data_IF_002936935573
#
_entry.id   IF_002936935573
#
_cell.length_a   1.000
_cell.length_b   1.000
_cell.length_c   1.000
_cell.angle_alpha   90.00
_cell.angle_beta   90.00
_cell.angle_gamma   90.00
#
_symmetry.space_group_name_H-M   'P 1'
#
loop_
_entity.id
_entity.type
_entity.pdbx_description
1 polymer ?
#
# COMPACT_ATOMS: atom_id res chain seq x y z
N UNK A 1 -36.28 1.77 -57.31
CA UNK A 1 -36.64 2.26 -55.89
C UNK A 1 -35.10 2.66 -54.54
N UNK A 2 -34.56 3.59 -54.58
CA UNK A 2 -33.09 3.78 -54.46
C UNK A 2 -33.31 4.14 -52.53
N UNK A 3 -32.54 3.41 -51.88
CA UNK A 3 -32.31 3.39 -50.79
C UNK A 3 -31.45 4.22 -50.00
N UNK A 4 -31.72 5.11 -49.11
CA UNK A 4 -30.76 6.28 -48.72
C UNK A 4 -30.06 5.74 -47.61
N UNK A 5 -28.31 5.98 -47.53
CA UNK A 5 -27.23 5.59 -47.05
C UNK A 5 -27.62 6.89 -45.41
N UNK A 6 -27.08 6.75 -44.30
CA UNK A 6 -27.15 7.37 -43.36
C UNK A 6 -25.94 7.28 -42.22
N UNK A 7 -24.86 7.33 -43.20
CA UNK A 7 -23.60 7.44 -42.05
C UNK A 7 -23.67 9.14 -41.12
N UNK A 8 -23.74 8.80 -39.82
CA UNK A 8 -23.23 10.50 -39.59
C UNK A 8 -22.06 10.33 -38.61
N UNK A 9 -21.01 11.44 -38.57
CA UNK A 9 -19.91 11.14 -37.83
C UNK A 9 -20.24 11.95 -36.90
N UNK A 10 -19.25 11.43 -35.82
CA UNK A 10 -19.02 12.19 -34.64
C UNK A 10 -17.92 13.24 -34.69
N UNK A 11 -18.67 14.24 -34.42
CA UNK A 11 -16.99 15.33 -34.55
C UNK A 11 -16.86 15.77 -32.89
N UNK A 12 -15.79 15.69 -31.92
CA UNK A 12 -15.61 16.42 -30.99
C UNK A 12 -13.88 16.82 -30.68
N UNK A 13 -14.22 17.99 -30.65
CA UNK A 13 -12.28 18.79 -30.28
C UNK A 13 -13.14 20.47 -30.42
N UNK A 14 -12.63 21.02 -29.54
CA UNK A 14 -11.41 20.52 -28.68
C UNK A 14 -11.23 21.75 -27.07
N UNK A 15 -10.90 21.46 -26.46
CA UNK A 15 -9.62 22.04 -24.93
C UNK A 15 -10.43 23.77 -24.32
N UNK A 16 -10.48 23.11 -23.23
CA UNK A 16 -10.02 24.21 -21.97
C UNK A 16 -11.24 25.18 -20.99
N UNK A 17 -11.17 24.96 -19.83
CA UNK A 17 -11.41 26.23 -18.90
C UNK A 17 -11.22 25.46 -17.26
N UNK A 18 -10.42 25.18 -16.85
CA UNK A 18 -9.98 26.17 -15.53
C UNK A 18 -10.63 26.01 -14.29
N UNK A 19 -10.04 25.53 -13.11
CA UNK A 19 -10.31 25.76 -11.35
C UNK A 19 -11.31 27.02 -10.95
N UNK A 20 -12.24 26.60 -9.88
CA UNK A 20 -12.63 26.99 -8.61
C UNK A 20 -13.87 27.52 -8.65
N UNK A 21 -14.51 26.74 -7.85
CA UNK A 21 -15.13 27.40 -6.79
C UNK A 21 -15.52 26.26 -5.29
N UNK A 22 -15.70 26.87 -4.57
CA UNK A 22 -15.96 25.83 -2.96
C UNK A 22 -17.57 25.74 -3.28
N UNK A 23 -18.05 25.00 -1.96
CA UNK A 23 -19.04 24.90 -0.85
C UNK A 23 -19.99 25.41 -1.49
N UNK A 24 -21.32 24.63 -1.31
CA UNK A 24 -22.02 24.28 -0.22
C UNK A 24 -23.35 23.34 -0.18
N UNK A 25 -23.30 22.72 0.60
CA UNK A 25 -24.82 21.92 0.57
C UNK A 25 -25.33 21.85 2.02
N UNK A 26 -26.42 22.42 2.73
CA UNK A 26 -26.94 22.47 3.83
C UNK A 26 -27.40 21.26 4.18
N UNK A 27 -27.37 21.28 5.74
CA UNK A 27 -28.60 20.02 6.33
C UNK A 27 -29.81 19.36 5.93
N UNK A 28 -30.00 18.28 6.21
CA UNK A 28 -31.44 17.82 6.62
C UNK A 28 -30.98 16.55 7.35
N UNK A 29 -30.73 16.65 8.87
CA UNK A 29 -32.06 16.15 9.37
C UNK A 29 -32.87 15.16 9.12
N UNK A 30 -32.29 14.04 9.89
CA UNK A 30 -33.28 13.07 10.82
C UNK A 30 -32.75 12.16 11.66
N UNK A 31 -32.43 12.51 13.12
CA UNK A 31 -33.11 11.46 14.08
C UNK A 31 -31.86 10.69 14.61
N UNK A 32 -31.11 10.90 15.67
CA UNK A 32 -30.47 10.13 16.44
C UNK A 32 -31.00 10.43 18.06
N UNK A 33 -31.84 9.54 18.55
CA UNK A 33 -32.21 8.79 19.92
C UNK A 33 -31.08 9.08 21.05
N UNK A 34 -31.42 10.03 21.86
CA UNK A 34 -30.43 10.78 22.63
C UNK A 34 -29.89 9.75 23.68
N UNK A 35 -28.52 9.65 24.70
CA UNK A 35 -28.27 8.99 24.85
C UNK A 35 -27.42 10.14 26.24
N UNK A 36 -28.70 10.76 27.61
CA UNK A 36 -28.59 10.99 28.59
C UNK A 36 -26.92 10.99 29.18
N UNK A 37 -26.07 11.89 29.81
CA UNK A 37 -24.78 11.29 30.16
C UNK A 37 -24.88 12.93 31.36
N UNK A 38 -25.04 12.34 32.19
CA UNK A 38 -24.75 13.02 33.24
C UNK A 38 -23.25 14.16 33.51
N UNK A 39 -23.75 15.18 33.66
CA UNK A 39 -23.08 17.00 34.54
C UNK A 39 -22.68 15.80 35.82
N UNK A 40 -21.07 15.60 35.92
CA UNK A 40 -20.39 15.99 37.19
C UNK A 40 -19.55 16.99 36.90
N UNK A 41 -19.79 18.40 36.99
CA UNK A 41 -18.62 19.23 37.38
C UNK A 41 -18.27 19.13 38.41
N UNK A 42 -16.85 18.87 38.36
CA UNK A 42 -15.58 18.79 39.47
C UNK A 42 -14.38 20.62 39.33
N UNK A 43 -15.03 20.93 40.15
CA UNK A 43 -13.94 22.66 40.32
C UNK A 43 -12.69 22.09 40.48
N UNK A 44 -12.00 23.04 39.63
CA UNK A 44 -10.43 23.40 39.83
C UNK A 44 -10.61 24.70 40.47
N UNK A 45 -9.15 24.78 41.23
CA UNK A 45 -8.91 25.87 42.30
C UNK A 45 -8.02 26.58 41.81
N UNK A 46 -8.55 27.86 41.45
CA UNK A 46 -7.68 29.02 40.94
C UNK A 46 -6.13 28.97 41.91
N UNK A 47 -4.90 28.48 41.41
CA UNK A 47 -3.98 29.67 42.48
C UNK A 47 -3.30 30.51 41.58
N UNK A 48 -3.20 31.49 42.06
CA UNK A 48 -2.83 32.54 41.90
C UNK A 48 -1.15 33.18 42.21
N UNK A 49 -0.33 32.70 41.53
CA UNK A 49 1.38 32.99 41.95
C UNK A 49 2.03 33.74 40.81
N UNK A 50 2.64 35.39 41.30
CA UNK A 50 2.80 36.31 40.70
C UNK A 50 4.62 35.60 39.72
N UNK A 51 5.27 36.59 39.21
CA UNK A 51 6.10 36.54 38.51
C UNK A 51 7.46 36.19 38.52
N UNK A 52 8.28 35.50 38.12
CA UNK A 52 9.44 35.17 37.80
C UNK A 52 10.42 35.45 36.67
N UNK A 53 11.02 36.70 36.85
CA UNK A 53 11.97 36.93 35.91
C UNK A 53 12.37 35.80 34.22
N UNK A 54 12.71 36.75 32.99
CA UNK A 54 12.81 36.18 32.17
C UNK A 54 14.34 35.67 32.39
N UNK A 55 14.82 34.95 32.51
CA UNK A 55 16.02 34.18 32.05
C UNK A 55 16.50 33.90 30.95
N UNK A 56 16.80 34.70 30.31
CA UNK A 56 17.38 34.79 28.98
C UNK A 56 18.34 33.28 28.65
N UNK A 57 17.69 32.82 27.67
CA UNK A 57 18.42 31.05 27.19
C UNK A 57 19.84 31.58 26.36
N UNK A 58 20.66 31.35 26.92
CA UNK A 58 22.18 31.54 26.54
C UNK A 58 22.19 30.22 25.01
N UNK A 59 22.44 30.97 23.54
CA UNK A 59 22.60 30.42 22.86
C UNK A 59 23.90 30.47 22.89
N UNK A 60 24.16 28.95 23.30
CA UNK A 60 25.41 28.42 23.54
C UNK A 60 26.00 27.26 21.81
N UNK A 61 26.68 27.78 21.21
CA UNK A 61 27.58 27.06 20.34
C UNK A 61 27.20 26.02 19.72
N UNK A 62 26.87 26.00 18.44
CA UNK A 62 27.36 25.00 17.30
C UNK A 62 28.45 24.58 17.49
N UNK A 63 28.69 23.27 17.95
CA UNK A 63 30.05 22.65 18.29
C UNK A 63 30.99 22.50 16.62
N UNK A 64 31.65 23.29 16.14
CA UNK A 64 32.23 22.90 14.94
C UNK A 64 33.58 21.48 15.34
N UNK A 65 32.72 20.55 15.25
CA UNK A 65 33.47 18.90 15.44
C UNK A 65 32.52 18.02 14.37
N UNK A 66 32.15 18.69 13.08
CA UNK A 66 31.67 17.23 11.88
C UNK A 66 32.72 17.23 11.10
N UNK A 67 34.03 18.05 11.19
CA UNK A 67 34.74 17.37 10.20
C UNK A 67 36.29 16.81 10.16
N UNK A 68 35.89 15.03 10.86
CA UNK A 68 36.33 13.81 10.89
C UNK A 68 36.23 12.65 11.10
N UNK A 69 34.59 12.62 10.25
CA UNK A 69 34.20 11.35 9.75
C UNK A 69 34.70 11.03 8.32
N UNK A 70 35.36 10.57 8.01
CA UNK A 70 36.55 10.09 6.58
C UNK A 70 35.43 9.22 5.64
N UNK A 71 34.43 10.23 5.08
CA UNK A 71 33.88 9.95 3.81
C UNK A 71 35.02 9.74 2.77
N UNK A 72 35.63 8.50 2.35
CA UNK A 72 35.89 8.43 1.23
C UNK A 72 34.83 8.03 0.47
N UNK A 73 34.76 8.89 -0.59
CA UNK A 73 34.20 8.85 -2.30
C UNK A 73 33.71 7.10 -2.09
N UNK A 74 32.67 6.53 -2.08
CA UNK A 74 32.53 4.89 -2.90
C UNK A 74 32.79 4.98 -3.88
N UNK A 75 33.67 5.35 -4.87
CA UNK A 75 34.23 5.14 -6.49
C UNK A 75 33.34 3.68 -6.49
N UNK A 76 32.35 3.57 -7.44
CA UNK A 76 31.66 2.64 -7.81
C UNK A 76 32.85 2.40 -8.87
N UNK A 77 33.44 1.02 -8.66
CA UNK A 77 34.03 0.44 -9.59
C UNK A 77 33.32 -0.13 -10.69
N UNK A 78 32.99 0.21 -11.52
CA UNK A 78 32.20 -0.30 -12.66
C UNK A 78 33.29 -1.43 -12.72
N UNK A 79 32.92 -2.88 -12.76
CA UNK A 79 33.45 -4.46 -12.65
C UNK A 79 33.17 -4.65 -14.29
N UNK A 80 34.22 -4.66 -15.08
CA UNK A 80 34.08 -5.17 -16.97
C UNK A 80 33.27 -6.68 -16.85
N UNK A 81 33.10 -7.14 -16.16
CA UNK A 81 32.93 -8.37 -16.38
C UNK A 81 31.30 -8.81 -16.27
N UNK A 82 30.64 -7.68 -15.90
CA UNK A 82 29.02 -7.88 -16.05
C UNK A 82 28.83 -7.60 -17.71
N UNK A 83 28.36 -8.99 -18.13
CA UNK A 83 27.53 -9.19 -19.17
C UNK A 83 26.40 -8.90 -19.18
N UNK A 84 26.46 -7.43 -19.24
CA UNK A 84 24.99 -6.36 -19.46
C UNK A 84 24.73 -6.34 -20.70
N UNK A 85 23.52 -7.11 -21.28
CA UNK A 85 22.70 -7.56 -21.97
C UNK A 85 22.54 -5.51 -22.72
N UNK A 86 23.23 -5.61 -23.62
CA UNK A 86 23.06 -4.38 -24.44
C UNK A 86 22.33 -3.27 -23.33
N UNK A 87 23.33 -2.11 -22.20
CA UNK A 87 22.11 -1.37 -21.50
C UNK A 87 21.61 -0.17 -22.12
N UNK A 88 21.64 -0.02 -23.65
CA UNK A 88 21.10 0.93 -24.50
C UNK A 88 20.47 0.77 -25.88
N UNK A 89 19.60 -0.42 -25.59
CA UNK A 89 18.84 -1.08 -26.66
C UNK A 89 17.47 -0.30 -25.90
N UNK A 90 16.98 -0.63 -24.96
CA UNK A 90 16.02 -0.21 -23.99
C UNK A 90 15.87 1.16 -23.58
N UNK A 91 16.03 2.24 -24.19
CA UNK A 91 16.20 3.18 -24.35
C UNK A 91 15.12 4.08 -25.17
N UNK A 92 14.67 3.06 -26.14
CA UNK A 92 14.50 3.25 -27.51
C UNK A 92 12.62 3.17 -27.09
N UNK A 93 12.05 3.35 -25.95
CA UNK A 93 10.44 3.24 -26.01
C UNK A 93 9.80 2.14 -26.53
N UNK A 94 10.50 0.94 -26.90
CA UNK A 94 9.74 -0.47 -27.93
C UNK A 94 9.39 -0.88 -26.46
N UNK A 95 8.16 -1.13 -26.80
CA UNK A 95 7.04 -2.00 -26.19
C UNK A 95 7.28 -3.62 -25.73
N UNK A 96 8.91 -4.10 -26.38
CA UNK A 96 9.23 -5.53 -26.32
C UNK A 96 10.17 -5.41 -24.84
N UNK A 97 10.14 -4.34 -24.36
CA UNK A 97 10.82 -3.83 -23.33
C UNK A 97 9.94 -4.85 -22.21
N UNK A 98 8.86 -4.81 -22.16
CA UNK A 98 7.75 -5.23 -20.87
C UNK A 98 7.86 -6.82 -20.90
N UNK A 99 8.42 -7.41 -21.58
CA UNK A 99 8.84 -8.75 -21.65
C UNK A 99 9.27 -9.81 -20.77
N UNK A 100 10.70 -9.20 -20.49
CA UNK A 100 11.30 -9.31 -19.36
C UNK A 100 10.71 -8.73 -18.24
N UNK A 101 10.29 -8.13 -17.74
CA UNK A 101 9.63 -7.26 -16.67
C UNK A 101 7.88 -8.15 -16.45
N UNK A 102 7.42 -9.39 -17.47
CA UNK A 102 6.29 -10.00 -17.25
C UNK A 102 6.90 -11.50 -16.59
N UNK A 103 7.78 -11.52 -16.43
CA UNK A 103 8.85 -13.08 -16.11
C UNK A 103 9.45 -13.34 -15.23
N UNK A 104 10.23 -11.86 -14.34
CA UNK A 104 11.11 -11.83 -13.37
C UNK A 104 10.54 -11.47 -12.23
N UNK A 105 10.45 -12.16 -10.76
CA UNK A 105 10.42 -11.43 -9.66
C UNK A 105 10.34 -9.73 -10.43
N UNK A 106 9.27 -9.15 -9.13
CA UNK A 106 9.72 -7.77 -9.29
C UNK A 106 10.60 -7.02 -8.00
N UNK A 107 11.66 -6.24 -9.24
CA UNK A 107 12.67 -5.11 -8.45
C UNK A 107 12.59 -3.90 -8.79
N UNK A 108 13.09 -3.51 -8.12
CA UNK A 108 13.04 -2.05 -7.85
C UNK A 108 13.29 -1.15 -9.14
N UNK A 109 14.51 -1.36 -9.83
CA UNK A 109 14.33 -0.99 -11.26
C UNK A 109 13.36 -1.55 -12.24
N UNK A 110 11.99 -1.99 -12.06
CA UNK A 110 11.40 -2.07 -12.98
C UNK A 110 10.57 -0.40 -13.08
N UNK A 111 10.52 -0.55 -11.87
CA UNK A 111 9.70 0.95 -12.32
C UNK A 111 10.37 2.03 -12.84
N UNK A 112 11.69 2.28 -12.61
CA UNK A 112 12.89 3.07 -13.48
C UNK A 112 11.94 2.49 -15.32
N UNK A 113 12.00 1.45 -15.63
CA UNK A 113 11.91 0.81 -16.78
C UNK A 113 10.87 1.42 -17.03
N UNK A 114 9.68 0.92 -16.58
CA UNK A 114 8.56 1.55 -16.74
C UNK A 114 8.24 3.05 -17.09
N UNK A 115 8.81 3.59 -16.10
CA UNK A 115 8.61 5.18 -16.70
C UNK A 115 9.12 5.53 -17.53
N UNK A 116 10.52 4.96 -18.43
CA UNK A 116 10.76 5.24 -19.39
C UNK A 116 9.98 4.67 -21.22
N UNK A 117 8.84 4.21 -20.54
CA UNK A 117 7.97 3.46 -21.63
C UNK A 117 6.40 4.75 -21.98
N UNK A 118 6.80 5.03 -23.47
CA UNK A 118 6.07 6.28 -23.99
C UNK A 118 4.69 5.93 -24.35
N UNK A 119 3.25 5.74 -22.73
CA UNK A 119 2.46 4.68 -22.93
C UNK A 119 1.29 5.50 -24.09
N UNK A 120 1.58 6.22 -24.78
CA UNK A 120 0.73 7.19 -25.84
C UNK A 120 1.33 6.43 -26.96
N UNK A 121 3.12 6.11 -27.49
CA UNK A 121 2.98 5.67 -28.15
C UNK A 121 2.96 3.89 -28.54
N UNK A 122 2.06 3.32 -27.21
CA UNK A 122 1.55 1.97 -27.82
C UNK A 122 0.93 1.96 -28.50
N UNK A 123 0.59 1.66 -29.35
CA UNK A 123 -0.53 0.97 -30.91
C UNK A 123 -1.42 0.17 -30.81
N UNK A 124 -0.70 -1.12 -30.24
CA UNK A 124 -1.33 -2.84 -30.35
C UNK A 124 -1.69 -2.76 -28.69
N UNK A 125 -3.12 -3.11 -28.67
CA UNK A 125 -3.58 -3.01 -27.63
C UNK A 125 -3.21 -4.19 -26.56
N UNK A 126 -2.35 -5.46 -27.19
CA UNK A 126 -1.86 -6.71 -26.44
C UNK A 126 -0.85 -6.00 -25.38
N UNK A 127 -0.30 -5.05 -26.17
CA UNK A 127 1.25 -3.75 -25.19
C UNK A 127 0.37 -3.70 -24.05
N UNK A 128 -0.49 -2.97 -24.12
CA UNK A 128 -1.02 -1.60 -22.95
C UNK A 128 -2.02 -2.71 -22.30
N UNK A 129 -2.07 -4.13 -22.16
CA UNK A 129 -2.50 -4.98 -21.73
C UNK A 129 -1.05 -5.90 -20.66
N UNK A 130 0.09 -5.77 -21.28
CA UNK A 130 1.63 -6.07 -20.75
C UNK A 130 2.27 -5.09 -19.92
N UNK A 131 1.65 -3.77 -20.21
CA UNK A 131 2.10 -2.63 -19.87
C UNK A 131 1.03 -2.50 -18.02
N UNK A 132 -0.29 -2.41 -18.42
CA UNK A 132 -0.84 -2.60 -17.50
C UNK A 132 -0.79 -3.60 -16.12
N UNK A 133 -0.42 -4.89 -16.66
CA UNK A 133 0.09 -6.49 -15.84
C UNK A 133 1.40 -5.90 -15.09
N UNK A 134 2.34 -5.16 -16.27
CA UNK A 134 3.42 -4.66 -14.78
C UNK A 134 2.85 -3.69 -14.13
N UNK A 135 2.52 -2.78 -14.50
CA UNK A 135 2.17 -2.11 -13.68
C UNK A 135 1.76 -2.17 -12.23
N UNK A 136 0.56 -3.28 -12.58
CA UNK A 136 -0.39 -4.43 -11.15
C UNK A 136 0.91 -5.19 -10.17
N UNK A 137 1.78 -5.60 -11.26
CA UNK A 137 2.67 -6.01 -10.54
C UNK A 137 3.75 -5.51 -9.00
N UNK A 138 3.78 -3.79 -9.88
CA UNK A 138 4.86 -3.09 -9.26
C UNK A 138 3.77 -2.48 -8.24
N UNK A 139 2.66 -2.56 -8.00
CA UNK A 139 1.80 -2.37 -7.03
C UNK A 139 1.61 -3.32 -5.96
N UNK A 140 1.85 -4.19 -6.80
CA UNK A 140 1.99 -5.68 -5.63
C UNK A 140 3.07 -5.74 -4.43
N UNK A 141 3.99 -5.05 -5.40
CA UNK A 141 5.39 -4.48 -4.52
C UNK A 141 5.38 -3.75 -3.81
N UNK A 142 4.52 -2.64 -3.61
CA UNK A 142 4.50 -1.76 -3.66
C UNK A 142 3.77 -2.08 -2.27
N UNK A 143 2.48 -2.44 -1.99
CA UNK A 143 1.61 -3.21 -0.96
C UNK A 143 2.33 -3.78 -0.34
N UNK A 144 3.51 -4.87 -1.03
CA UNK A 144 4.15 -5.65 0.16
C UNK A 144 4.89 -4.60 1.37
N UNK A 145 5.37 -3.36 0.61
CA UNK A 145 6.61 -2.77 1.54
C UNK A 145 5.81 -1.91 2.23
N UNK A 146 4.27 -1.33 1.97
CA UNK A 146 3.38 -0.99 2.98
C UNK A 146 3.45 -1.70 3.79
N UNK A 147 2.64 -2.65 3.76
CA UNK A 147 2.48 -3.92 4.42
C UNK A 147 3.57 -4.41 5.53
N UNK A 148 4.69 -4.02 5.06
CA UNK A 148 5.65 -4.49 6.12
C UNK A 148 6.58 -3.72 6.84
N UNK A 149 5.84 -1.99 6.54
CA UNK A 149 5.99 -0.85 7.42
C UNK A 149 5.07 -0.94 8.45
N UNK A 150 3.75 -1.16 8.16
CA UNK A 150 2.45 -1.08 9.04
C UNK A 150 2.89 -2.00 10.18
N UNK A 151 2.99 -2.95 9.97
CA UNK A 151 3.61 -4.38 10.70
C UNK A 151 4.41 -3.97 11.34
N UNK A 152 5.76 -3.54 11.01
CA UNK A 152 7.09 -2.80 12.12
C UNK A 152 6.07 -1.65 13.10
N UNK A 153 5.45 -1.07 12.45
CA UNK A 153 4.71 0.40 13.10
C UNK A 153 4.20 -0.17 14.06
N UNK A 154 2.97 -1.13 14.25
CA UNK A 154 1.92 -1.57 15.03
C UNK A 154 3.05 -2.63 16.12
N UNK A 155 4.19 -3.38 15.66
CA UNK A 155 4.77 -4.15 17.06
C UNK A 155 5.77 -2.84 17.53
N UNK A 156 5.96 -2.46 17.30
CA UNK A 156 6.47 -0.71 17.59
C UNK A 156 5.78 -0.19 18.74
N UNK A 157 4.30 0.10 18.02
CA UNK A 157 3.41 0.96 19.43
C UNK A 157 2.86 0.09 20.12
N UNK A 158 2.90 -1.45 20.01
CA UNK A 158 2.21 -2.38 20.79
C UNK A 158 3.31 -3.72 20.65
N UNK A 159 4.62 -3.68 21.31
CA UNK A 159 5.81 -4.56 21.73
C UNK A 159 5.41 -6.01 22.13
N UNK A 160 4.24 -5.82 23.41
CA UNK A 160 3.87 -7.15 23.63
C UNK A 160 2.69 -7.59 22.84
N UNK A 161 2.57 -8.82 22.65
CA UNK A 161 1.60 -9.17 21.48
C UNK A 161 0.35 -9.68 22.41
N UNK A 162 0.79 -10.36 23.50
CA UNK A 162 0.16 -11.11 24.20
C UNK A 162 -0.88 -9.83 25.56
N UNK A 163 -0.15 -8.65 25.76
CA UNK A 163 -0.93 -7.69 26.29
C UNK A 163 -1.43 -6.41 25.37
N UNK A 164 -1.73 -6.45 24.35
CA UNK A 164 -2.16 -5.25 23.15
C UNK A 164 -4.11 -4.95 23.89
N UNK A 165 -3.31 -3.66 24.37
CA UNK A 165 -4.27 -2.71 25.21
C UNK A 165 -4.96 -2.10 24.09
N UNK A 166 -6.53 -2.30 23.97
CA UNK A 166 -7.21 -2.35 22.75
C UNK A 166 -7.44 -0.85 22.57
N UNK A 167 -6.35 0.28 23.59
CA UNK A 167 -6.27 1.61 23.12
C UNK A 167 -4.79 1.88 22.77
N UNK A 168 -3.96 1.04 22.90
CA UNK A 168 -2.25 0.88 21.99
C UNK A 168 -2.75 0.72 20.61
N UNK A 169 -3.51 -0.25 20.42
CA UNK A 169 -4.31 -0.82 19.43
C UNK A 169 -4.73 0.75 18.47
N UNK A 170 -5.56 1.27 19.10
CA UNK A 170 -6.19 2.04 18.52
C UNK A 170 -5.95 3.25 18.19
N UNK A 171 -4.19 3.65 18.98
CA UNK A 171 -4.17 4.65 18.81
C UNK A 171 -3.11 4.61 17.09
N UNK A 172 -2.28 3.14 17.44
CA UNK A 172 -1.69 2.63 16.31
C UNK A 172 -2.35 3.01 14.96
N UNK A 173 -3.85 2.06 14.92
CA UNK A 173 -4.84 2.37 14.02
C UNK A 173 -5.14 3.78 13.52
N UNK A 174 -5.09 4.99 14.44
CA UNK A 174 -5.52 6.25 14.29
C UNK A 174 -4.39 7.31 13.19
N UNK A 175 -3.09 6.41 14.03
CA UNK A 175 -1.58 7.21 13.36
C UNK A 175 -1.56 6.50 12.11
N UNK A 176 -1.46 5.05 11.83
CA UNK A 176 -1.82 4.51 10.42
C UNK A 176 -2.82 5.47 9.16
N UNK A 177 -3.77 5.50 9.89
CA UNK A 177 -5.05 6.02 9.43
C UNK A 177 -4.75 7.63 8.73
N UNK A 178 -4.25 8.32 9.33
CA UNK A 178 -4.08 9.86 9.53
C UNK A 178 -2.47 9.83 8.47
N UNK A 179 -1.66 8.78 8.57
CA UNK A 179 -0.54 8.52 7.76
C UNK A 179 -0.87 8.57 6.33
N UNK A 180 -2.11 7.58 5.87
CA UNK A 180 -2.29 6.60 4.76
C UNK A 180 -3.56 7.53 4.20
N UNK A 181 -3.91 8.30 4.61
CA UNK A 181 -5.38 8.84 4.32
C UNK A 181 -6.48 8.11 4.60
N UNK A 182 -6.34 7.18 4.95
CA UNK A 182 -7.43 6.07 5.50
C UNK A 182 -8.67 6.26 6.43
N UNK A 183 -9.46 5.40 6.30
CA UNK A 183 -10.47 5.52 7.47
C UNK A 183 -9.46 4.87 8.51
N UNK A 184 -9.89 4.64 10.30
CA UNK A 184 -9.62 3.60 11.12
C UNK A 184 -9.60 2.84 10.97
N UNK A 185 -11.36 2.11 10.27
CA UNK A 185 -11.48 0.86 10.68
C UNK A 185 -10.26 0.30 9.37
N UNK A 186 -10.36 1.14 8.03
CA UNK A 186 -9.38 1.07 6.99
C UNK A 186 -8.27 0.72 7.32
N UNK A 187 -7.38 1.21 8.51
CA UNK A 187 -6.33 1.33 9.00
C UNK A 187 -5.85 -0.04 9.81
N UNK A 188 -6.72 -0.78 10.72
CA UNK A 188 -7.21 -1.66 11.63
C UNK A 188 -7.05 -2.99 10.57
N UNK A 189 -8.26 -2.77 9.53
CA UNK A 189 -8.02 -4.08 8.31
C UNK A 189 -6.43 -4.39 7.45
N UNK A 190 -5.77 -2.76 7.35
CA UNK A 190 -4.17 -2.88 6.78
C UNK A 190 -3.58 -3.99 7.61
N UNK A 191 -3.74 -2.93 8.92
CA UNK A 191 -2.58 -3.94 10.10
C UNK A 191 -2.85 -5.32 10.34
N UNK A 192 -4.07 -5.45 10.62
CA UNK A 192 -4.55 -7.04 10.73
C UNK A 192 -3.66 -7.95 9.79
N UNK A 193 -4.23 -7.50 8.22
CA UNK A 193 -3.71 -7.94 7.25
C UNK A 193 -2.24 -8.21 7.34
N UNK A 194 -0.96 -6.78 7.39
CA UNK A 194 0.13 -6.86 7.55
C UNK A 194 0.88 -7.54 8.41
N UNK A 195 -0.08 -7.93 9.92
CA UNK A 195 0.70 -8.86 10.92
C UNK A 195 0.36 -10.33 10.65
N UNK A 196 -0.80 -10.57 9.92
CA UNK A 196 -1.13 -12.07 9.33
C UNK A 196 0.34 -12.46 8.05
N UNK A 197 0.03 -11.38 7.29
CA UNK A 197 1.65 -11.68 5.83
C UNK A 197 2.45 -12.28 6.70
N UNK A 198 3.01 -11.14 7.94
CA UNK A 198 3.87 -11.38 8.81
C UNK A 198 4.33 -12.57 9.47
N UNK A 199 3.76 -13.13 9.91
CA UNK A 199 3.49 -14.09 11.11
C UNK A 199 2.85 -15.37 10.77
N UNK A 200 1.81 -15.07 10.14
CA UNK A 200 1.38 -16.36 9.57
C UNK A 200 1.31 -17.24 8.20
N UNK A 201 1.36 -16.11 7.22
CA UNK A 201 1.13 -16.57 6.01
C UNK A 201 2.25 -15.71 5.44
N UNK A 202 3.91 -16.19 5.78
CA UNK A 202 4.79 -15.74 5.09
C UNK A 202 5.27 -16.08 3.37
N UNK A 203 4.61 -17.73 2.83
CA UNK A 203 4.70 -17.76 1.59
C UNK A 203 3.49 -16.76 0.43
N UNK A 204 2.55 -16.19 0.74
CA UNK A 204 2.00 -14.91 0.08
C UNK A 204 2.88 -13.63 0.34
N UNK A 205 3.53 -13.54 1.99
CA UNK A 205 3.58 -12.24 1.34
C UNK A 205 5.21 -11.91 0.60
N UNK A 206 5.57 -13.09 0.33
CA UNK A 206 6.84 -13.86 -0.97
C UNK A 206 6.15 -13.29 -2.07
N UNK A 207 5.42 -13.90 -1.88
CA UNK A 207 4.47 -14.00 -3.45
C UNK A 207 4.02 -12.59 -3.43
N UNK A 208 3.66 -11.30 -2.99
CA UNK A 208 2.97 -10.46 -3.29
C UNK A 208 4.47 -9.20 -3.46
N UNK A 209 5.80 -9.58 -2.31
CA UNK A 209 6.49 -9.04 -2.65
C UNK A 209 7.13 -9.33 -4.12
N UNK A 210 6.71 -10.35 -4.78
CA UNK A 210 7.76 -10.94 -6.54
C UNK A 210 6.70 -10.37 -7.32
N UNK A 211 5.38 -9.98 -7.00
CA UNK A 211 4.21 -9.35 -7.85
C UNK A 211 3.71 -10.67 -8.47
N UNK A 212 3.72 -11.88 -7.91
CA UNK A 212 3.34 -12.82 -8.44
C UNK A 212 1.41 -12.64 -8.41
N UNK A 213 1.18 -12.18 -7.27
CA UNK A 213 -0.02 -12.39 -6.34
C UNK A 213 -0.57 -10.81 -5.92
N UNK A 214 -1.30 -10.32 -6.50
CA UNK A 214 -1.97 -8.85 -5.97
C UNK A 214 -2.59 -9.06 -4.32
N UNK A 215 -2.48 -7.41 -3.37
CA UNK A 215 -2.86 -7.66 -2.05
C UNK A 215 -3.94 -7.72 -1.85
N UNK A 216 -5.39 -8.23 -2.96
CA UNK A 216 -6.39 -8.43 -3.30
C UNK A 216 -6.24 -10.20 -2.86
N UNK A 217 -5.38 -10.64 -3.10
CA UNK A 217 -5.52 -12.04 -2.96
C UNK A 217 -5.12 -12.27 -1.25
N UNK A 218 -4.40 -11.35 -1.11
CA UNK A 218 -3.97 -11.23 0.40
C UNK A 218 -5.03 -11.29 1.55
N UNK A 219 -5.74 -10.19 1.09
CA UNK A 219 -6.75 -9.66 2.11
C UNK A 219 -8.02 -11.14 1.78
N UNK A 220 -8.06 -11.46 0.65
CA UNK A 220 -9.31 -12.60 1.06
C UNK A 220 -8.57 -14.14 1.58
N UNK A 221 -7.39 -14.36 1.61
CA UNK A 221 -6.68 -15.26 2.29
C UNK A 221 -6.91 -14.84 4.26
N UNK A 222 -6.65 -13.54 4.13
CA UNK A 222 -6.67 -13.69 5.90
C UNK A 222 -8.26 -13.25 5.96
N UNK A 223 -9.28 -12.51 5.68
CA UNK A 223 -10.31 -12.59 5.77
C UNK A 223 -11.62 -14.05 6.02
N UNK A 224 -10.57 -14.70 4.95
CA UNK A 224 -11.62 -15.99 5.23
C UNK A 224 -10.64 -17.06 6.38
N UNK A 225 -9.27 -16.77 6.58
CA UNK A 225 -9.02 -17.86 7.97
C UNK A 225 -9.10 -16.96 9.01
N UNK A 226 -9.27 -15.76 9.31
CA UNK A 226 -9.13 -14.78 10.18
C UNK A 226 -10.16 -15.71 11.32
N UNK A 227 -10.59 -16.84 11.64
CA UNK A 227 -11.69 -17.63 12.69
C UNK A 227 -10.91 -18.46 12.80
N UNK A 228 -9.88 -19.07 11.95
CA UNK A 228 -8.59 -20.62 12.01
C UNK A 228 -7.83 -20.36 12.95
N UNK A 229 -8.22 -21.30 14.14
CA UNK A 229 -6.87 -20.92 15.40
C UNK A 229 -5.77 -21.90 15.19
N UNK A 230 -5.65 -22.87 14.27
CA UNK A 230 -4.95 -24.10 14.43
C UNK A 230 -3.84 -24.11 13.30
N UNK A 231 -2.21 -23.50 13.78
CA UNK A 231 -1.21 -23.12 13.19
C UNK A 231 -1.33 -24.07 12.00
N UNK A 232 -1.16 -25.67 12.15
CA UNK A 232 -0.96 -26.57 11.19
C UNK A 232 -1.73 -26.47 10.13
N UNK A 233 -3.36 -26.31 10.19
CA UNK A 233 -4.31 -26.23 9.31
C UNK A 233 -3.81 -25.06 8.34
N UNK A 234 -3.73 -23.61 9.29
CA UNK A 234 -3.25 -22.25 8.82
C UNK A 234 -2.50 -22.79 7.60
N UNK A 235 -1.10 -23.29 7.61
CA UNK A 235 0.06 -23.95 7.00
C UNK A 235 -0.52 -24.65 5.44
N UNK A 236 -1.14 -25.38 5.85
CA UNK A 236 -1.76 -26.40 4.95
C UNK A 236 -2.58 -25.54 4.10
N UNK A 237 -3.43 -24.71 4.67
CA UNK A 237 -3.98 -23.92 4.27
C UNK A 237 -3.19 -22.65 2.80
N UNK A 238 -2.23 -22.48 3.50
CA UNK A 238 -1.39 -21.44 3.01
C UNK A 238 -0.54 -21.65 1.57
N UNK A 239 -0.09 -23.14 1.69
CA UNK A 239 0.32 -23.95 0.20
C UNK A 239 -0.54 -23.90 -0.40
N UNK A 240 -1.84 -24.50 -0.34
CA UNK A 240 -2.75 -25.27 -1.32
C UNK A 240 -3.40 -23.71 -1.93
N UNK A 241 -3.54 -22.80 -1.28
CA UNK A 241 -4.19 -21.46 -1.47
C UNK A 241 -2.98 -20.81 -2.48
N UNK A 242 -2.08 -21.30 -2.03
CA UNK A 242 -1.06 -20.27 -3.42
C UNK A 242 -0.62 -20.50 -4.57
N UNK A 243 -0.87 -22.17 -4.65
CA UNK A 243 -0.38 -22.89 -5.97
C UNK A 243 -1.44 -22.47 -7.08
N UNK A 244 -2.80 -21.81 -6.32
CA UNK A 244 -3.87 -21.38 -7.26
C UNK A 244 -3.94 -19.89 -7.02
N UNK A 245 -3.81 -19.12 -6.09
CA UNK A 245 -3.58 -17.38 -6.39
C UNK A 245 -3.08 -16.92 -7.30
N UNK A 246 -2.21 -17.49 -7.99
CA UNK A 246 -1.14 -17.05 -9.57
C UNK A 246 -1.98 -17.41 -10.62
N UNK A 247 -2.87 -17.71 -10.23
CA UNK A 247 -3.96 -18.26 -11.99
C UNK A 247 -5.56 -17.72 -11.59
N UNK A 248 -6.00 -17.54 -10.61
CA UNK A 248 -6.94 -17.39 -9.75
C UNK A 248 -7.17 -15.69 -9.74
N UNK A 249 -8.34 -15.20 -9.85
CA UNK A 249 -8.43 -13.44 -9.33
C UNK A 249 -9.12 -14.07 -7.97
N UNK A 250 -8.68 -12.72 -7.00
CA UNK A 250 -9.10 -12.92 -5.72
C UNK A 250 -10.48 -13.05 -5.47
N UNK A 251 -11.44 -12.83 -6.25
CA UNK A 251 -13.03 -13.54 -6.00
C UNK A 251 -12.96 -15.00 -6.41
N UNK A 252 -12.16 -15.43 -7.44
CA UNK A 252 -12.09 -16.96 -7.15
C UNK A 252 -11.32 -17.91 -6.43
N UNK A 253 -10.31 -17.17 -5.89
CA UNK A 253 -9.71 -17.46 -4.65
C UNK A 253 -10.42 -17.75 -3.73
N UNK A 254 -11.28 -16.49 -3.07
CA UNK A 254 -12.34 -16.66 -2.46
C UNK A 254 -13.05 -18.16 -1.97
N UNK A 255 -13.57 -18.47 -3.27
CA UNK A 255 -14.80 -19.70 -3.28
C UNK A 255 -13.51 -20.77 -3.39
N UNK A 256 -12.35 -20.90 -3.70
CA UNK A 256 -11.63 -21.61 -3.42
C UNK A 256 -11.57 -22.16 -2.11
N UNK A 257 -10.86 -20.93 -1.38
CA UNK A 257 -10.62 -20.59 0.00
C UNK A 257 -11.93 -21.67 0.75
N UNK A 258 -13.21 -21.08 0.19
CA UNK A 258 -14.52 -21.61 1.43
C UNK A 258 -14.41 -23.21 1.34
N UNK A 259 -14.10 -23.47 0.12
CA UNK A 259 -13.88 -24.73 -0.25
C UNK A 259 -13.32 -25.35 0.03
N UNK A 260 -11.64 -25.03 0.73
CA UNK A 260 -10.64 -25.93 1.62
C UNK A 260 -10.78 -25.52 2.49
N UNK A 261 -11.57 -24.74 3.67
CA UNK A 261 -11.87 -24.51 4.43
C UNK A 261 -12.86 -25.56 5.38
N UNK A 262 -13.78 -25.89 4.18
CA UNK A 262 -14.86 -26.70 4.62
C UNK A 262 -14.30 -28.19 4.73
N UNK A 263 -13.55 -28.77 4.22
CA UNK A 263 -12.56 -29.89 4.65
C UNK A 263 -11.90 -29.76 5.69
N UNK A 264 -11.58 -28.83 6.60
CA UNK A 264 -11.00 -28.99 7.38
C UNK A 264 -11.68 -28.52 8.81
N UNK A 265 -13.12 -27.84 8.88
CA UNK A 265 -14.05 -28.22 9.75
C UNK A 265 -15.04 -29.82 9.82
#
# INVERSE_FOLDING_TARGET
MTRPDVRRPWTASPVHSLWMMMRRNPLGLLGIGGCDCRRSQVAFPHSSETPATRGRCPMTAVDDRDTALGFRPVELGFHPDWDVHDPIAWLTGDPSALLPLLQQPVDATDLILLEQVDVEAITEPAELIDYLSVVGRLEARLASLRLAAEAAFANTACPDPTVRSSYAEAAAEQEVAYATRNSAYGASKEIERALALKETFPSFRAALAAGEITERHCAALVDQTRYITDTDVLATIEAAALEKARTLTASELRKHLDKLIARHD
#
